data_IF_917730988488
#
_entry.id   IF_917730988488
#
_cell.length_a   1.000
_cell.length_b   1.000
_cell.length_c   1.000
_cell.angle_alpha   90.00
_cell.angle_beta   90.00
_cell.angle_gamma   90.00
#
_symmetry.space_group_name_H-M   'P 1'
#
loop_
_entity.id
_entity.type
_entity.pdbx_description
1 polymer ?
#
# COMPACT_ATOMS: atom_id res chain seq x y z
N UNK A 1 -4.38 -2.54 19.49
CA UNK A 1 -3.21 -1.97 20.06
C UNK A 1 -2.34 -2.65 19.54
N UNK A 2 -2.20 -2.63 18.31
CA UNK A 2 -0.72 -3.14 17.71
C UNK A 2 0.77 -3.16 18.48
N UNK A 3 1.28 -3.93 19.22
CA UNK A 3 2.95 -3.48 19.75
C UNK A 3 3.53 -3.21 18.79
N UNK A 4 4.57 -1.40 19.16
CA UNK A 4 5.23 -1.08 18.45
C UNK A 4 6.30 -2.07 18.00
N UNK A 5 6.74 -2.61 17.83
CA UNK A 5 7.79 -3.57 17.61
C UNK A 5 7.57 -4.39 16.34
N UNK A 6 6.40 -4.93 16.27
CA UNK A 6 5.70 -5.57 15.39
C UNK A 6 5.47 -4.23 14.05
N UNK A 7 4.85 -3.00 14.39
CA UNK A 7 4.79 -2.27 13.58
C UNK A 7 6.16 -1.93 12.58
N UNK A 8 7.32 -1.74 13.52
CA UNK A 8 8.55 -1.50 13.21
C UNK A 8 9.02 -2.81 11.96
N UNK A 9 8.87 -3.85 12.32
CA UNK A 9 9.12 -5.29 11.69
C UNK A 9 8.65 -5.31 10.27
N UNK A 10 7.25 -4.33 9.95
CA UNK A 10 6.19 -4.42 9.17
C UNK A 10 6.75 -3.30 8.03
N UNK A 11 7.33 -2.13 8.84
CA UNK A 11 7.68 -1.21 7.94
C UNK A 11 9.08 -1.41 7.19
N UNK A 12 10.09 -1.99 7.95
CA UNK A 12 11.32 -2.37 7.90
C UNK A 12 10.85 -3.51 6.14
N UNK A 13 10.35 -4.29 6.82
CA UNK A 13 10.07 -5.23 5.10
C UNK A 13 9.44 -4.60 4.56
N UNK A 14 8.22 -3.72 4.40
CA UNK A 14 7.73 -3.03 3.00
C UNK A 14 8.93 -2.22 2.64
N UNK A 15 9.79 -2.02 3.44
CA UNK A 15 10.84 -0.85 2.99
C UNK A 15 11.57 -1.54 1.70
N UNK A 16 12.25 -2.73 2.63
CA UNK A 16 12.73 -4.23 1.83
C UNK A 16 12.27 -4.10 0.10
N UNK A 17 10.73 -4.87 0.22
CA UNK A 17 10.30 -5.09 -0.85
C UNK A 17 9.91 -3.87 -1.21
N UNK A 18 9.37 -3.18 -0.90
CA UNK A 18 9.12 -1.67 -2.34
C UNK A 18 10.45 -1.48 -3.20
N UNK A 19 11.91 -1.13 -2.30
CA UNK A 19 13.15 -1.69 -3.27
C UNK A 19 13.51 -2.41 -4.37
N UNK A 20 13.36 -3.81 -4.19
CA UNK A 20 13.42 -4.80 -4.53
C UNK A 20 12.32 -4.87 -5.46
N UNK A 21 11.27 -4.47 -5.45
CA UNK A 21 10.19 -3.91 -6.19
C UNK A 21 10.65 -3.36 -7.87
N UNK A 22 11.23 -2.19 -7.12
CA UNK A 22 10.98 -1.18 -8.02
C UNK A 22 12.51 -1.48 -9.11
N UNK A 23 13.38 -2.16 -8.27
CA UNK A 23 14.94 -2.75 -8.77
C UNK A 23 14.14 -3.62 -9.76
N UNK A 24 13.31 -4.40 -9.93
CA UNK A 24 13.01 -5.15 -10.49
C UNK A 24 12.21 -5.23 -12.06
N UNK A 25 11.87 -3.83 -11.62
CA UNK A 25 10.52 -3.11 -12.52
C UNK A 25 11.35 -2.26 -13.33
N UNK A 26 12.30 -1.41 -12.81
CA UNK A 26 13.18 -0.11 -13.33
C UNK A 26 12.36 0.85 -13.08
N UNK A 27 11.79 0.95 -12.19
CA UNK A 27 11.10 2.21 -11.28
C UNK A 27 12.11 3.25 -9.90
N UNK A 28 11.81 4.13 -10.05
CA UNK A 28 12.37 4.94 -9.20
C UNK A 28 11.24 4.54 -7.49
N UNK A 29 12.21 4.45 -6.54
CA UNK A 29 10.96 4.50 -5.55
C UNK A 29 10.24 5.56 -4.90
N UNK A 30 10.96 6.47 -5.37
CA UNK A 30 10.22 7.95 -4.77
C UNK A 30 8.49 8.23 -5.82
N UNK A 31 8.80 7.59 -6.90
CA UNK A 31 7.83 7.57 -7.90
C UNK A 31 6.51 6.48 -7.61
N UNK A 32 6.87 5.84 -6.38
CA UNK A 32 6.21 4.39 -5.59
C UNK A 32 5.06 4.45 -4.47
N UNK A 33 4.39 3.37 -4.64
CA UNK A 33 3.64 3.08 -3.34
C UNK A 33 3.37 1.77 -3.21
N UNK A 34 3.68 1.22 -2.19
CA UNK A 34 3.41 -0.08 -2.18
C UNK A 34 2.20 -0.37 -1.02
N UNK A 35 1.78 -1.61 -1.17
CA UNK A 35 0.09 -1.63 -0.36
C UNK A 35 0.54 -2.50 0.01
N UNK A 36 0.95 -3.28 1.37
CA UNK A 36 0.58 -4.20 2.37
C UNK A 36 -0.88 -4.57 2.15
N UNK A 37 -0.79 -5.75 2.50
CA UNK A 37 -1.75 -6.67 3.42
C UNK A 37 -3.15 -6.94 2.17
N UNK A 38 -2.68 -7.01 0.96
CA UNK A 38 -4.04 -7.31 -0.08
C UNK A 38 -5.04 -8.50 0.02
N UNK A 39 -5.78 -8.57 0.13
CA UNK A 39 -5.83 -10.02 0.04
C UNK A 39 -6.25 -10.59 -1.51
N UNK A 40 -6.21 -11.70 -2.01
CA UNK A 40 -5.95 -12.89 -3.27
C UNK A 40 -7.12 -12.47 -3.66
N UNK A 41 -7.85 -11.96 -3.39
CA UNK A 41 -9.91 -11.60 -3.72
C UNK A 41 -9.43 -10.32 -4.80
N UNK A 42 -8.17 -9.38 -4.34
CA UNK A 42 -8.63 -7.89 -5.00
C UNK A 42 -7.73 -8.11 -6.32
N UNK A 43 -7.91 -7.38 -7.54
CA UNK A 43 -7.31 -7.60 -8.37
C UNK A 43 -6.83 -6.62 -8.78
N UNK A 44 -6.25 -6.27 -9.89
CA UNK A 44 -5.28 -4.68 -10.45
C UNK A 44 -6.84 -3.84 -10.66
N UNK A 45 -7.65 -4.13 -11.18
CA UNK A 45 -9.13 -3.70 -11.44
C UNK A 45 -9.88 -3.02 -10.43
N UNK A 46 -9.65 -3.59 -9.30
CA UNK A 46 -10.43 -3.69 -7.95
C UNK A 46 -9.58 -2.73 -7.05
N UNK A 47 -8.13 -2.92 -7.40
CA UNK A 47 -7.25 -1.82 -6.29
C UNK A 47 -7.00 -0.93 -6.69
N UNK A 48 -6.87 0.03 -8.18
CA UNK A 48 -6.89 1.24 -8.45
C UNK A 48 -7.71 2.29 -7.97
N UNK A 49 -9.16 1.71 -8.52
CA UNK A 49 -10.23 2.69 -7.92
C UNK A 49 -10.35 2.94 -6.00
N UNK A 50 -10.06 1.77 -5.57
CA UNK A 50 -10.03 1.83 -3.95
C UNK A 50 -9.01 2.81 -3.74
N UNK A 51 -8.13 2.81 -4.24
CA UNK A 51 -6.76 3.49 -4.16
C UNK A 51 -6.70 4.71 -4.25
N UNK A 52 -7.43 5.03 -5.98
CA UNK A 52 -7.93 6.32 -6.26
C UNK A 52 -9.26 6.97 -5.36
N UNK A 53 -10.04 6.51 -4.56
CA UNK A 53 -11.25 6.86 -3.96
C UNK A 53 -10.79 7.73 -1.95
N UNK A 54 -9.34 6.55 -1.92
CA UNK A 54 -8.86 6.78 -0.68
C UNK A 54 -7.77 8.29 -0.61
N UNK A 55 -7.21 8.45 -1.82
CA UNK A 55 -6.33 9.53 -2.01
C UNK A 55 -6.58 10.70 -3.36
N UNK A 56 -6.58 11.46 -2.98
CA UNK A 56 -7.06 12.48 -4.53
C UNK A 56 -6.00 12.85 -5.01
N UNK A 57 -4.59 12.96 -4.23
CA UNK A 57 -3.43 13.29 -5.39
C UNK A 57 -3.06 12.17 -5.81
N UNK A 58 -3.76 11.18 -6.17
CA UNK A 58 -2.90 10.13 -7.04
C UNK A 58 -3.99 9.57 -7.85
N UNK A 59 -4.35 10.26 -9.01
CA UNK A 59 -5.50 9.89 -9.82
C UNK A 59 -5.14 9.51 -11.35
N UNK A 60 -3.31 9.44 -11.67
CA UNK A 60 -2.97 8.82 -12.41
C UNK A 60 -1.80 7.40 -11.88
N UNK A 61 -2.36 7.14 -10.97
CA UNK A 61 -1.38 5.94 -10.65
C UNK A 61 -1.97 4.44 -11.83
N UNK A 62 -0.47 4.08 -11.59
CA UNK A 62 -0.87 2.76 -12.50
C UNK A 62 -0.41 1.53 -12.12
N UNK A 63 -1.27 -0.10 -11.44
CA UNK A 63 -0.43 -0.66 -10.86
C UNK A 63 0.77 -1.50 -12.02
N UNK A 64 1.89 -1.91 -11.11
CA UNK A 64 3.12 -2.27 -12.00
C UNK A 64 3.50 -3.84 -11.38
N UNK A 65 2.86 -4.35 -9.98
CA UNK A 65 2.95 -5.76 -9.91
C UNK A 65 2.31 -5.91 -8.75
N UNK A 66 2.54 -7.32 -8.18
CA UNK A 66 1.92 -7.75 -6.95
C UNK A 66 2.99 -8.92 -6.63
N UNK A 67 2.79 -9.27 -5.54
CA UNK A 67 3.71 -10.29 -5.15
C UNK A 67 3.31 -10.62 -3.57
N UNK A 68 3.31 -11.76 -3.62
CA UNK A 68 2.57 -13.17 -2.15
C UNK A 68 3.73 -12.60 -1.12
N UNK A 69 3.63 -12.10 0.30
CA UNK A 69 4.27 -12.26 0.97
C UNK A 69 4.17 -12.66 2.07
N UNK A 70 4.54 -13.92 2.47
CA UNK A 70 4.22 -15.12 3.14
C UNK A 70 4.39 -15.04 4.56
N UNK A 71 5.30 -13.82 5.22
CA UNK A 71 4.92 -13.25 6.40
C UNK A 71 3.86 -12.80 6.87
N UNK A 72 3.21 -12.03 5.71
CA UNK A 72 1.50 -11.15 6.16
C UNK A 72 0.66 -12.43 6.02
N UNK A 73 1.05 -13.63 4.49
CA UNK A 73 -0.04 -14.19 4.28
C UNK A 73 -0.84 -13.27 3.54
N UNK A 74 -0.43 -12.37 2.55
CA UNK A 74 -1.26 -11.78 1.79
C UNK A 74 -0.55 -10.99 0.65
N UNK A 75 -1.05 -10.56 -0.12
CA UNK A 75 -0.02 -9.77 -1.23
C UNK A 75 0.14 -8.32 -1.16
N UNK A 76 1.41 -8.36 -1.35
CA UNK A 76 1.35 -6.11 -1.55
C UNK A 76 1.88 -6.57 -3.21
N UNK A 77 1.05 -5.16 -3.40
CA UNK A 77 0.64 -4.70 -4.03
C UNK A 77 1.50 -2.95 -4.86
N UNK A 78 2.51 -3.03 -5.97
CA UNK A 78 3.44 -1.91 -6.05
C UNK A 78 2.29 -1.06 -7.53
N UNK A 79 1.95 0.25 -6.84
CA UNK A 79 1.50 1.04 -7.94
C UNK A 79 2.73 2.08 -8.27
N UNK A 80 3.23 2.76 -9.89
CA UNK A 80 3.73 3.70 -10.01
C UNK A 80 2.74 4.94 -10.07
N UNK A 81 3.56 5.82 -9.45
CA UNK A 81 2.60 7.49 -9.48
C UNK A 81 3.19 8.30 -10.64
N UNK A 82 2.56 9.18 -10.93
CA UNK A 82 2.81 10.21 -12.26
C UNK A 82 3.92 10.96 -11.78
N UNK A 83 4.47 11.30 -10.49
CA UNK A 83 5.17 12.24 -10.40
C UNK A 83 5.74 11.92 -8.19
N UNK A 84 7.14 12.02 -8.01
CA UNK A 84 7.11 12.06 -6.60
C UNK A 84 6.39 12.42 -5.59
N UNK A 85 6.46 11.67 -4.72
CA UNK A 85 5.02 11.61 -3.77
C UNK A 85 6.03 13.11 -2.78
N UNK A 86 5.57 13.54 -2.10
CA UNK A 86 5.87 14.02 -0.99
C UNK A 86 5.61 13.97 0.53
N UNK A 87 6.66 13.10 1.02
CA UNK A 87 6.07 12.51 2.40
C UNK A 87 5.25 13.10 3.04
N UNK A 88 5.02 14.11 3.31
CA UNK A 88 4.43 15.49 4.45
C UNK A 88 2.70 15.07 3.74
N UNK A 89 2.67 14.99 2.60
CA UNK A 89 1.31 14.37 1.98
C UNK A 89 0.73 13.44 2.15
N UNK A 90 1.57 12.33 2.97
CA UNK A 90 0.74 10.75 3.42
C UNK A 90 0.39 10.90 4.90
N UNK A 91 0.98 12.02 5.49
CA UNK A 91 0.25 12.15 7.23
C UNK A 91 -1.11 12.14 7.28
N UNK A 92 -1.64 12.43 6.09
CA UNK A 92 -3.44 12.78 6.07
C UNK A 92 -4.14 11.36 5.65
N UNK A 93 -3.11 10.30 5.83
CA UNK A 93 -4.30 8.22 5.43
C UNK A 93 -4.95 8.61 6.31
N UNK A 94 -6.25 8.12 6.57
CA UNK A 94 -6.86 7.81 7.60
C UNK A 94 -6.84 6.80 8.15
N UNK A 95 -5.90 6.68 9.27
CA UNK A 95 -5.12 5.48 10.29
C UNK A 95 -6.23 4.61 10.72
N UNK A 96 -6.77 3.85 9.57
CA UNK A 96 -7.40 3.00 9.85
C UNK A 96 -8.52 2.78 9.93
N UNK A 97 -10.07 2.41 9.55
CA UNK A 97 -10.80 1.98 9.98
C UNK A 97 -10.82 1.16 11.22
N UNK A 98 -10.72 1.66 12.23
CA UNK A 98 -11.36 0.79 13.63
C UNK A 98 -12.15 0.34 13.91
N UNK A 99 -12.79 -0.86 13.25
CA UNK A 99 -14.37 -1.37 13.60
C UNK A 99 -14.60 -0.95 14.83
N UNK A 100 -15.85 -0.32 14.49
CA UNK A 100 -16.88 -0.32 15.75
C UNK A 100 -18.25 -1.53 15.40
N UNK A 101 -18.39 -2.16 16.13
CA UNK A 101 -19.75 -3.55 15.50
C UNK A 101 -20.23 -2.10 15.55
N UNK A 102 -21.28 -2.40 14.31
CA UNK A 102 -22.38 -2.08 13.83
C UNK A 102 -23.68 -2.29 14.48
N UNK A 103 -24.07 -2.50 15.48
CA UNK A 103 -25.46 -3.23 15.67
C UNK A 103 -25.81 -2.52 14.59
N UNK A 104 -26.61 -3.63 14.26
CA UNK A 104 -27.80 -3.33 13.49
C UNK A 104 -29.28 -3.51 14.45
N UNK A 105 -29.97 -2.33 14.19
CA UNK A 105 -31.10 -1.68 14.55
C UNK A 105 -32.06 -2.28 13.25
#
# INVERSE_FOLDING_TARGET
MKDPLSKTQVCIMALHLLEDLCKGMNIDPRNCLLVMGVLEAFDEGSIEPILRASTEYLHKRKMRGRIFVREEGAFAVLCELPSAVDPLQFERMPQGISGAPATFQ
#
